data_IF_195756448502
#
_entry.id   IF_195756448502
#
_cell.length_a   1.000
_cell.length_b   1.000
_cell.length_c   1.000
_cell.angle_alpha   90.00
_cell.angle_beta   90.00
_cell.angle_gamma   90.00
#
_symmetry.space_group_name_H-M   'P 1'
#
loop_
_entity.id
_entity.type
_entity.pdbx_description
1 polymer ?
#
# COMPACT_ATOMS: atom_id res chain seq x y z
N UNK A 1 59.34 -17.16 -0.50
CA UNK A 1 57.89 -17.08 0.92
C UNK A 1 56.84 -16.80 -0.17
N UNK A 2 55.28 -17.51 -0.16
CA UNK A 2 54.23 -17.23 -0.79
C UNK A 2 53.21 -16.80 -0.15
N UNK A 3 52.40 -15.77 -1.28
CA UNK A 3 51.46 -15.20 -0.86
C UNK A 3 50.37 -15.66 -0.09
N UNK A 4 49.99 -15.20 0.91
CA UNK A 4 48.60 -14.72 2.02
C UNK A 4 48.22 -13.53 1.38
N UNK A 5 47.73 -13.08 0.51
CA UNK A 5 46.88 -12.08 0.22
C UNK A 5 45.32 -12.12 -0.13
N UNK A 6 44.86 -13.54 -0.42
CA UNK A 6 43.90 -13.91 -1.62
C UNK A 6 42.49 -14.05 -0.72
N UNK A 7 42.39 -14.27 0.33
CA UNK A 7 40.95 -14.86 0.94
C UNK A 7 40.10 -13.78 1.97
N UNK A 8 40.73 -12.45 2.06
CA UNK A 8 40.13 -11.75 3.17
C UNK A 8 39.44 -10.89 1.97
N UNK A 9 40.04 -10.68 0.93
CA UNK A 9 38.99 -9.26 0.14
C UNK A 9 37.80 -10.10 -0.33
N UNK A 10 37.65 -11.62 -1.20
CA UNK A 10 36.48 -11.72 -1.76
C UNK A 10 35.52 -11.88 -0.83
N UNK A 11 35.24 -12.11 0.85
CA UNK A 11 34.51 -11.58 1.72
C UNK A 11 33.44 -10.44 1.95
N UNK A 12 34.53 -9.43 1.58
CA UNK A 12 34.21 -7.89 1.55
C UNK A 12 33.48 -7.77 0.60
N UNK A 13 33.51 -8.18 -0.77
CA UNK A 13 32.91 -8.11 -1.59
C UNK A 13 32.28 -8.60 -2.23
N UNK A 14 31.45 -9.30 -1.59
CA UNK A 14 29.95 -9.37 -1.56
C UNK A 14 28.71 -8.31 -0.98
N UNK A 15 29.31 -7.27 -1.27
CA UNK A 15 28.84 -5.56 -0.87
C UNK A 15 28.34 -4.85 -1.67
N UNK A 16 28.83 -5.49 -2.48
CA UNK A 16 28.26 -4.27 -3.66
C UNK A 16 27.17 -5.30 -5.01
N UNK A 17 26.32 -4.40 -5.45
CA UNK A 17 25.25 -4.68 -6.01
C UNK A 17 23.82 -5.06 -5.11
N UNK A 18 23.29 -4.60 -3.72
CA UNK A 18 22.13 -4.31 -3.52
C UNK A 18 21.62 -2.77 -3.61
N UNK A 19 21.98 -1.93 -4.35
CA UNK A 19 21.11 -0.61 -4.44
C UNK A 19 21.11 0.00 -3.06
N UNK A 20 22.05 0.18 -2.52
CA UNK A 20 22.54 1.11 -1.63
C UNK A 20 22.13 1.10 -0.23
N UNK A 21 22.00 0.07 0.54
CA UNK A 21 21.76 0.01 2.38
C UNK A 21 23.34 -0.94 2.51
N UNK A 22 24.42 -0.42 3.81
CA UNK A 22 24.96 -1.29 4.47
C UNK A 22 24.66 -2.34 5.05
N UNK A 23 23.85 -3.49 4.62
CA UNK A 23 23.29 -4.18 5.36
C UNK A 23 23.77 -5.09 6.07
N UNK A 24 23.79 -5.76 7.49
CA UNK A 24 24.22 -6.96 8.24
C UNK A 24 23.52 -7.98 7.67
N UNK A 25 24.14 -9.20 6.71
CA UNK A 25 23.40 -10.21 6.26
C UNK A 25 22.83 -11.13 7.40
N UNK A 26 21.48 -11.14 7.11
CA UNK A 26 20.83 -11.77 7.96
C UNK A 26 21.00 -13.15 8.04
N UNK A 27 20.90 -13.77 9.12
CA UNK A 27 21.30 -15.10 9.13
C UNK A 27 20.45 -16.12 9.11
N UNK A 28 19.27 -15.65 8.28
CA UNK A 28 17.87 -16.87 8.54
C UNK A 28 18.01 -17.08 7.18
N UNK A 29 17.79 -17.88 6.49
CA UNK A 29 17.61 -18.40 5.31
C UNK A 29 16.68 -17.73 4.53
N UNK A 30 16.89 -17.44 3.24
CA UNK A 30 15.84 -16.37 2.50
C UNK A 30 14.43 -17.08 2.18
N UNK A 31 14.40 -18.61 1.64
CA UNK A 31 13.47 -19.17 1.80
C UNK A 31 12.17 -19.13 3.46
N UNK A 32 12.85 -19.16 4.29
CA UNK A 32 12.36 -19.27 5.75
C UNK A 32 11.41 -17.88 6.17
N UNK A 33 11.97 -16.71 5.60
CA UNK A 33 11.49 -15.75 6.00
C UNK A 33 10.16 -15.03 5.67
N UNK A 34 9.38 -15.83 4.49
CA UNK A 34 8.15 -15.20 4.31
C UNK A 34 7.49 -15.79 5.25
N UNK A 35 7.60 -17.32 5.66
CA UNK A 35 7.15 -18.37 6.46
C UNK A 35 6.97 -17.48 7.58
N UNK A 36 8.24 -17.09 8.80
CA UNK A 36 8.12 -16.55 9.64
C UNK A 36 7.76 -15.14 9.75
N UNK A 37 7.77 -14.17 8.53
CA UNK A 37 6.80 -12.96 8.54
C UNK A 37 5.33 -13.12 8.63
N UNK A 38 4.73 -14.44 8.28
CA UNK A 38 3.35 -14.77 7.97
C UNK A 38 3.12 -15.15 9.39
N UNK A 39 4.00 -16.08 9.84
CA UNK A 39 3.59 -16.46 11.43
C UNK A 39 3.30 -15.55 12.67
N UNK A 40 4.78 -14.47 12.57
CA UNK A 40 5.04 -13.50 13.01
C UNK A 40 3.78 -12.30 13.02
N UNK A 41 3.13 -12.25 11.58
CA UNK A 41 2.12 -11.06 11.59
C UNK A 41 0.88 -11.78 12.17
N UNK A 42 0.61 -13.33 11.98
CA UNK A 42 -0.55 -13.85 12.31
C UNK A 42 -0.53 -14.06 14.07
N UNK A 43 0.21 -14.12 14.57
CA UNK A 43 0.72 -14.66 16.05
C UNK A 43 0.48 -13.54 16.95
N UNK A 44 0.70 -12.53 16.39
CA UNK A 44 0.56 -10.55 16.70
C UNK A 44 -0.65 -10.35 16.76
N UNK A 45 -1.14 -10.36 15.68
CA UNK A 45 -2.90 -10.40 15.15
C UNK A 45 -3.26 -11.17 16.63
N UNK A 46 -3.36 -12.00 16.65
CA UNK A 46 -4.20 -12.90 17.38
C UNK A 46 -3.85 -12.50 18.37
N UNK A 47 -2.80 -12.02 19.14
CA UNK A 47 -2.91 -11.67 20.70
C UNK A 47 -3.00 -9.97 20.84
N UNK A 48 -3.34 -9.33 19.97
CA UNK A 48 -3.29 -7.83 20.06
C UNK A 48 -5.01 -7.78 19.78
N UNK A 49 -5.76 -8.63 19.18
CA UNK A 49 -7.19 -8.59 18.86
C UNK A 49 -7.42 -9.08 20.20
N UNK A 50 -6.93 -9.95 20.52
CA UNK A 50 -7.35 -10.84 22.28
C UNK A 50 -7.47 -9.73 23.02
N UNK A 51 -6.04 -8.94 23.19
CA UNK A 51 -5.91 -7.86 24.20
C UNK A 51 -7.45 -6.87 24.21
N UNK A 52 -7.41 -6.61 22.99
CA UNK A 52 -8.65 -5.14 22.43
C UNK A 52 -10.11 -5.84 22.47
N UNK A 53 -10.23 -7.12 22.80
CA UNK A 53 -11.27 -7.61 22.69
C UNK A 53 -12.77 -7.15 22.77
N UNK A 54 -12.55 -6.61 23.86
CA UNK A 54 -13.52 -5.86 25.00
C UNK A 54 -14.11 -4.55 24.23
N UNK A 55 -12.96 -4.21 23.81
CA UNK A 55 -13.31 -2.82 22.58
C UNK A 55 -13.62 -3.10 20.67
N UNK A 56 -13.43 -4.27 20.77
CA UNK A 56 -13.37 -4.39 19.08
C UNK A 56 -15.11 -5.37 19.11
N UNK A 57 -15.18 -6.02 20.46
CA UNK A 57 -16.71 -6.79 20.40
C UNK A 57 -17.18 -6.37 19.28
N UNK A 58 -18.10 -5.21 19.31
CA UNK A 58 -18.90 -4.95 18.09
C UNK A 58 -19.07 -5.30 16.84
N UNK A 59 -17.07 -5.00 16.46
CA UNK A 59 -17.33 -5.41 14.94
C UNK A 59 -17.62 -7.26 14.93
N UNK A 60 -18.05 -7.95 15.91
CA UNK A 60 -18.97 -9.22 15.79
C UNK A 60 -20.38 -8.73 15.48
N UNK A 61 -21.08 -7.69 15.48
CA UNK A 61 -22.58 -7.66 15.53
C UNK A 61 -23.00 -7.81 14.14
N UNK A 62 -21.61 -7.23 13.49
CA UNK A 62 -21.65 -7.08 11.62
C UNK A 62 -21.32 -8.04 11.15
N UNK A 63 -20.15 -9.06 11.86
CA UNK A 63 -19.56 -9.77 11.44
C UNK A 63 -20.30 -11.23 10.35
N UNK A 64 -20.22 -11.82 9.38
CA UNK A 64 -20.66 -13.14 8.80
C UNK A 64 -20.39 -14.02 9.69
N UNK A 65 -21.34 -15.34 9.64
CA UNK A 65 -21.00 -16.16 9.95
C UNK A 65 -19.50 -16.75 8.88
N UNK A 66 -18.73 -17.62 9.22
CA UNK A 66 -17.92 -18.12 8.40
C UNK A 66 -17.87 -19.71 8.78
N UNK A 67 -18.90 -20.28 8.34
CA UNK A 67 -19.34 -21.36 8.36
C UNK A 67 -18.31 -22.33 7.73
N UNK A 68 -18.01 -21.87 6.64
CA UNK A 68 -17.12 -22.26 5.20
C UNK A 68 -15.82 -22.46 5.41
N UNK A 69 -15.01 -23.31 5.31
CA UNK A 69 -13.87 -23.51 5.41
C UNK A 69 -13.05 -22.80 4.63
N UNK A 70 -13.82 -22.61 2.94
CA UNK A 70 -12.77 -22.00 1.85
C UNK A 70 -12.92 -20.73 2.45
N UNK A 71 -13.97 -19.63 2.70
CA UNK A 71 -14.20 -18.31 2.84
C UNK A 71 -12.94 -18.15 4.23
N UNK A 72 -12.56 -19.07 5.40
CA UNK A 72 -11.54 -18.40 6.17
C UNK A 72 -9.85 -18.78 5.58
N UNK A 73 -9.99 -19.70 4.42
CA UNK A 73 -9.09 -19.79 3.27
C UNK A 73 -8.82 -18.73 2.68
N UNK A 74 -10.51 -18.38 2.07
CA UNK A 74 -10.07 -16.79 1.11
C UNK A 74 -9.21 -15.54 2.10
N UNK A 75 -9.76 -15.48 3.24
CA UNK A 75 -9.26 -14.57 4.04
C UNK A 75 -8.13 -14.51 4.39
N UNK A 76 -7.31 -16.11 4.95
CA UNK A 76 -5.98 -16.26 5.18
C UNK A 76 -5.36 -16.18 3.82
N UNK A 77 -5.29 -16.88 3.09
CA UNK A 77 -4.78 -16.65 1.16
C UNK A 77 -5.00 -15.36 1.11
N UNK A 78 -5.84 -14.36 0.98
CA UNK A 78 -5.69 -12.89 0.78
C UNK A 78 -4.23 -12.34 1.79
N UNK A 79 -4.47 -12.52 3.25
CA UNK A 79 -3.43 -12.26 4.31
C UNK A 79 -2.15 -12.49 3.65
N UNK A 80 -1.70 -14.23 3.63
CA UNK A 80 -0.83 -14.43 3.19
C UNK A 80 -0.26 -13.88 1.85
N UNK A 81 -1.19 -13.44 0.56
CA UNK A 81 -1.00 -12.63 -0.51
C UNK A 81 -0.11 -10.95 -0.57
N UNK A 82 -1.04 -10.09 0.90
CA UNK A 82 -0.69 -8.77 0.75
C UNK A 82 0.87 -8.97 1.17
N UNK A 83 1.22 -10.18 2.55
CA UNK A 83 2.17 -10.03 2.81
C UNK A 83 3.60 -10.52 1.78
N UNK A 84 3.32 -11.33 1.35
CA UNK A 84 3.78 -12.16 -0.15
C UNK A 84 4.11 -10.87 -1.22
N UNK A 85 3.61 -10.38 -1.84
CA UNK A 85 3.58 -9.01 -2.75
C UNK A 85 4.38 -7.73 -2.02
N UNK A 86 3.95 -7.43 -0.52
CA UNK A 86 4.93 -6.55 -0.21
C UNK A 86 6.55 -6.94 -0.15
N UNK A 87 6.79 -8.59 0.45
CA UNK A 87 7.92 -9.05 0.45
C UNK A 87 8.58 -9.14 -0.97
N UNK A 88 8.21 -9.81 -1.91
CA UNK A 88 8.49 -9.99 -3.21
C UNK A 88 8.40 -8.16 -4.51
N UNK A 89 7.80 -7.32 -3.51
CA UNK A 89 7.58 -6.36 -4.70
C UNK A 89 8.98 -5.10 -3.63
N UNK A 90 9.73 -5.83 -3.07
CA UNK A 90 11.02 -4.94 -2.05
C UNK A 90 10.25 -3.48 -1.01
N UNK A 91 9.39 -4.05 -0.80
CA UNK A 91 8.29 -2.86 0.04
C UNK A 91 9.15 -2.67 1.72
N UNK A 92 9.03 -1.56 2.42
CA UNK A 92 9.62 -1.93 3.35
C UNK A 92 8.77 -1.70 4.72
N UNK A 93 8.76 -1.75 5.88
CA UNK A 93 8.12 -1.26 6.27
C UNK A 93 6.75 -0.14 6.85
N UNK A 94 7.32 0.83 6.12
CA UNK A 94 6.45 2.28 5.93
C UNK A 94 5.83 1.93 4.66
N UNK A 95 6.08 1.31 3.82
CA UNK A 95 5.54 1.38 2.50
C UNK A 95 3.87 0.00 3.02
N UNK A 96 4.25 -0.94 3.73
CA UNK A 96 3.48 -2.07 4.27
C UNK A 96 2.02 -1.31 4.73
N UNK A 97 3.04 -0.40 6.11
CA UNK A 97 2.18 0.36 6.82
C UNK A 97 1.10 1.43 5.88
N UNK A 98 1.62 1.95 5.48
CA UNK A 98 0.84 2.81 3.76
C UNK A 98 0.16 2.38 3.40
N UNK A 99 0.25 0.83 2.48
CA UNK A 99 -0.24 0.13 1.75
C UNK A 99 -1.64 -0.86 2.57
N UNK A 100 -1.17 -1.26 3.71
CA UNK A 100 -2.21 -1.71 4.89
C UNK A 100 -3.31 -0.51 4.91
N UNK A 101 -3.51 0.84 5.38
CA UNK A 101 -4.03 1.63 5.45
C UNK A 101 -4.59 2.20 4.60
N UNK A 102 -4.30 2.34 3.43
CA UNK A 102 -4.98 2.51 2.12
C UNK A 102 -5.68 1.27 1.90
N UNK A 103 -5.76 -0.04 2.17
CA UNK A 103 -6.80 -1.16 1.39
C UNK A 103 -7.44 -1.91 3.24
N UNK A 104 -7.32 -1.49 4.09
CA UNK A 104 -7.99 -2.09 5.44
C UNK A 104 -9.01 -0.51 5.88
N UNK A 105 -8.07 0.27 5.34
CA UNK A 105 -9.57 1.73 5.25
C UNK A 105 -10.70 1.53 5.29
N UNK A 106 -11.09 1.26 3.65
CA UNK A 106 -12.28 1.75 3.03
C UNK A 106 -13.25 0.30 3.84
N UNK A 107 -13.34 -0.65 4.07
CA UNK A 107 -13.95 -1.48 5.08
C UNK A 107 -14.66 -0.87 6.11
N UNK A 108 -13.51 -0.63 7.04
CA UNK A 108 -13.42 -0.01 7.93
C UNK A 108 -14.33 1.14 8.52
N UNK A 109 -13.79 2.20 7.03
CA UNK A 109 -14.82 3.14 7.01
C UNK A 109 -16.38 3.06 6.35
N UNK A 110 -16.51 1.66 5.46
CA UNK A 110 -17.73 1.39 5.59
C UNK A 110 -18.66 0.77 6.77
N UNK A 111 -17.95 0.28 7.90
CA UNK A 111 -18.63 -0.14 9.17
C UNK A 111 -19.13 1.19 10.03
N UNK A 112 -17.57 1.93 9.97
CA UNK A 112 -17.72 3.11 11.02
C UNK A 112 -18.92 4.10 10.01
N UNK A 113 -19.43 4.47 9.02
CA UNK A 113 -19.89 5.23 8.50
C UNK A 113 -21.45 4.90 8.57
N UNK A 114 -21.56 3.45 8.15
CA UNK A 114 -23.05 3.04 7.63
C UNK A 114 -23.48 1.72 8.35
N UNK A 115 -22.66 1.50 9.47
CA UNK A 115 -22.95 0.17 10.42
C UNK A 115 -22.86 0.42 11.21
N UNK A 116 -22.68 1.57 12.15
CA UNK A 116 -22.62 2.62 13.52
C UNK A 116 -21.95 2.01 14.37
N UNK A 117 -20.44 1.19 14.06
CA UNK A 117 -19.66 0.84 14.46
C UNK A 117 -19.06 2.22 15.33
N UNK A 118 -18.61 1.79 16.93
CA UNK A 118 -18.17 2.55 17.66
C UNK A 118 -16.90 2.73 16.70
N UNK A 119 -16.34 4.22 16.48
CA UNK A 119 -14.57 4.68 15.69
C UNK A 119 -13.70 4.18 16.62
N UNK A 120 -13.54 3.97 17.85
CA UNK A 120 -12.45 3.24 18.65
C UNK A 120 -12.50 2.08 18.02
N UNK A 121 -13.28 1.23 18.12
CA UNK A 121 -12.94 -0.31 17.24
C UNK A 121 -12.47 -0.58 15.96
N UNK A 122 -13.14 0.44 15.12
CA UNK A 122 -12.32 0.94 13.86
C UNK A 122 -11.19 1.10 13.67
N UNK A 123 -10.23 2.08 14.78
CA UNK A 123 -9.31 2.78 14.66
C UNK A 123 -7.98 1.67 15.42
N UNK A 124 -8.68 1.40 16.50
CA UNK A 124 -8.07 0.43 17.17
C UNK A 124 -7.66 -1.22 16.06
N UNK A 125 -8.69 -1.64 15.42
CA UNK A 125 -8.56 -2.80 14.20
C UNK A 125 -7.89 -2.10 13.18
N UNK A 126 -7.58 -0.78 12.64
CA UNK A 126 -7.06 -0.17 11.59
C UNK A 126 -5.11 -0.49 12.41
N UNK A 127 -4.91 0.07 13.64
CA UNK A 127 -3.80 0.24 13.82
C UNK A 127 -2.95 -1.24 14.45
N UNK A 128 -4.50 -2.38 14.92
CA UNK A 128 -3.49 -3.50 14.77
C UNK A 128 -3.33 -3.64 13.77
N UNK A 129 -3.93 -4.06 12.98
CA UNK A 129 -3.83 -4.39 11.17
C UNK A 129 -2.13 -3.68 10.72
N UNK A 130 -2.36 -1.96 10.67
CA UNK A 130 -0.72 -1.26 10.56
C UNK A 130 0.52 -2.35 11.23
N UNK A 131 0.32 -2.33 12.55
CA UNK A 131 1.49 -2.81 13.96
C UNK A 131 1.58 -4.47 13.32
N UNK A 132 0.52 -5.22 12.95
CA UNK A 132 1.03 -6.49 13.05
C UNK A 132 1.42 -6.58 11.11
N UNK A 133 1.90 -5.97 10.57
CA UNK A 133 2.73 -5.73 9.02
C UNK A 133 3.77 -4.63 9.18
N UNK A 134 3.57 -3.75 10.07
CA UNK A 134 5.07 -3.02 10.24
C UNK A 134 6.17 -3.39 10.62
N UNK A 135 5.73 -4.10 12.18
CA UNK A 135 6.79 -4.63 13.17
C UNK A 135 7.28 -5.90 12.07
N UNK A 136 6.90 -7.29 11.89
CA UNK A 136 7.37 -8.36 11.31
C UNK A 136 8.34 -7.71 10.31
N UNK A 137 7.61 -6.95 9.31
CA UNK A 137 8.64 -5.91 7.96
C UNK A 137 10.10 -5.99 8.92
N UNK A 138 9.39 -4.18 10.37
CA UNK A 138 10.64 -4.43 10.26
C UNK A 138 11.87 -4.63 10.74
N UNK A 139 11.59 -6.02 11.48
CA UNK A 139 12.31 -6.99 12.11
C UNK A 139 12.85 -7.96 10.92
N UNK A 140 12.60 -8.05 10.07
CA UNK A 140 13.03 -9.32 8.88
C UNK A 140 13.52 -8.36 7.84
N UNK A 141 13.47 -6.80 7.73
CA UNK A 141 13.78 -6.43 6.45
C UNK A 141 14.71 -4.93 6.60
N UNK A 142 15.23 -4.16 6.45
CA UNK A 142 15.70 -2.75 6.40
C UNK A 142 14.71 -1.92 5.69
N UNK A 143 15.04 -0.71 6.01
CA UNK A 143 14.61 0.18 5.38
C UNK A 143 14.91 0.59 4.25
N UNK A 144 14.11 0.80 3.20
CA UNK A 144 14.24 1.31 1.56
C UNK A 144 14.79 2.79 1.78
N UNK A 145 15.99 2.79 1.29
CA UNK A 145 16.32 4.60 0.96
C UNK A 145 15.84 5.53 1.04
N UNK A 146 14.87 5.34 0.33
CA UNK A 146 13.49 6.65 0.19
C UNK A 146 13.04 7.40 1.41
N UNK A 147 13.25 6.05 2.75
CA UNK A 147 12.59 6.09 4.06
C UNK A 147 13.41 6.05 5.01
N UNK A 148 15.09 6.12 4.60
CA UNK A 148 16.25 6.00 5.80
C UNK A 148 16.94 7.11 5.65
N UNK A 149 16.13 8.28 4.95
CA UNK A 149 17.15 9.80 4.81
C UNK A 149 17.13 10.61 5.93
N UNK A 150 16.87 9.66 7.41
CA UNK A 150 17.05 10.86 8.68
C UNK A 150 18.25 10.28 9.39
N UNK A 151 18.44 8.58 9.11
CA UNK A 151 18.74 7.98 10.61
C UNK A 151 19.91 7.26 10.52
N UNK A 152 20.61 7.62 9.12
CA UNK A 152 22.08 6.81 9.24
C UNK A 152 23.24 7.50 9.60
N UNK A 153 24.02 7.40 10.60
CA UNK A 153 25.44 7.38 11.28
C UNK A 153 26.32 7.48 10.05
N UNK A 154 25.91 7.03 8.68
CA UNK A 154 26.90 6.67 7.68
C UNK A 154 25.75 7.68 6.25
N UNK A 155 26.45 8.68 5.64
CA UNK A 155 25.41 9.70 5.05
C UNK A 155 25.45 9.14 3.79
N UNK A 156 24.20 7.95 3.34
CA UNK A 156 23.96 8.04 2.07
C UNK A 156 23.21 8.91 1.26
N UNK A 157 23.88 9.38 0.01
CA UNK A 157 23.24 10.50 -0.45
C UNK A 157 22.51 9.74 -1.44
N UNK A 158 20.46 10.03 -1.41
CA UNK A 158 19.67 9.63 -1.83
C UNK A 158 19.57 10.59 -2.92
N UNK A 159 18.93 10.24 -3.70
CA UNK A 159 18.54 11.10 -4.79
C UNK A 159 17.05 12.23 -4.81
N UNK A 160 17.42 13.22 -5.29
CA UNK A 160 16.52 14.54 -4.84
C UNK A 160 16.24 14.51 -3.36
N UNK A 161 17.00 14.41 -2.86
CA UNK A 161 16.67 14.55 -1.68
C UNK A 161 16.33 15.91 -0.79
N UNK A 162 16.27 17.15 -1.74
CA UNK A 162 15.74 18.53 -1.60
C UNK A 162 14.51 18.59 -1.50
N UNK A 163 13.52 17.27 -2.36
CA UNK A 163 12.27 17.36 -2.39
C UNK A 163 11.70 16.41 -1.97
N UNK A 164 12.80 15.12 -1.15
CA UNK A 164 12.37 14.42 0.12
C UNK A 164 12.24 15.51 0.89
N UNK A 165 13.45 15.96 1.69
CA UNK A 165 12.82 16.70 2.90
C UNK A 165 12.30 18.09 3.01
N UNK A 166 11.84 18.34 1.91
CA UNK A 166 10.64 19.57 1.36
C UNK A 166 9.57 19.74 2.02
N UNK A 167 9.03 20.06 3.36
CA UNK A 167 7.80 19.98 3.99
C UNK A 167 6.82 20.31 3.00
N UNK A 168 7.15 21.41 2.23
CA UNK A 168 6.43 22.35 1.38
C UNK A 168 5.56 21.28 0.42
N UNK A 169 6.71 20.46 -0.26
CA UNK A 169 6.45 19.26 -1.53
C UNK A 169 5.40 18.51 -0.62
N UNK A 170 5.62 17.67 0.83
CA UNK A 170 5.01 17.06 1.21
C UNK A 170 3.86 17.12 1.66
N UNK A 171 3.28 18.30 1.99
CA UNK A 171 2.48 18.81 2.24
C UNK A 171 1.58 18.84 1.11
N UNK A 172 1.70 19.53 0.45
CA UNK A 172 1.10 19.50 -0.93
C UNK A 172 0.45 18.47 -2.13
N UNK A 173 1.43 17.35 -1.92
CA UNK A 173 1.29 15.94 -2.27
C UNK A 173 0.33 15.18 -1.60
N UNK A 174 0.27 15.30 0.42
CA UNK A 174 -0.62 14.52 0.31
C UNK A 174 -2.03 15.40 0.69
N UNK A 175 -2.25 16.50 0.74
CA UNK A 175 -3.16 17.55 0.57
C UNK A 175 -4.23 16.95 -1.10
N UNK A 176 -2.93 17.15 -2.12
CA UNK A 176 -3.94 16.89 -3.25
C UNK A 176 -4.34 15.36 -3.29
N UNK A 177 -3.15 13.94 -2.75
CA UNK A 177 -3.97 12.84 -2.70
C UNK A 177 -5.04 12.88 -1.91
N UNK A 178 -4.98 13.52 -0.55
CA UNK A 178 -6.41 13.38 0.24
C UNK A 178 -7.75 14.32 -0.51
N UNK A 179 -7.32 15.19 -1.32
CA UNK A 179 -8.90 15.38 -1.83
C UNK A 179 -9.22 15.04 -3.31
N UNK A 180 -8.30 14.20 -3.57
CA UNK A 180 -8.53 13.21 -5.08
C UNK A 180 -9.36 12.07 -3.95
N UNK A 181 -8.99 11.47 -2.88
CA UNK A 181 -10.11 10.52 -1.97
C UNK A 181 -11.33 11.31 -1.76
N UNK A 182 -11.23 12.49 -1.51
CA UNK A 182 -12.69 13.26 -0.67
C UNK A 182 -13.99 13.03 -1.70
N UNK A 183 -12.87 13.76 -3.52
CA UNK A 183 -13.70 14.38 -4.52
C UNK A 183 -14.00 13.11 -4.95
N UNK A 184 -13.21 11.97 -5.22
CA UNK A 184 -13.88 10.45 -5.81
C UNK A 184 -14.71 10.15 -5.09
N UNK A 185 -15.06 10.13 -4.00
CA UNK A 185 -16.17 9.58 -3.04
C UNK A 185 -16.85 10.42 -2.58
N UNK A 186 -16.32 11.63 -2.80
CA UNK A 186 -18.32 12.46 -2.77
C UNK A 186 -18.88 12.14 -4.51
N UNK A 187 -17.83 12.25 -5.55
CA UNK A 187 -18.77 12.19 -6.73
C UNK A 187 -19.22 10.21 -6.89
N UNK A 188 -19.14 9.58 -6.28
CA UNK A 188 -19.73 8.16 -5.72
C UNK A 188 -20.93 8.08 -4.66
N UNK A 189 -20.74 9.02 -4.01
CA UNK A 189 -21.88 9.28 -3.37
C UNK A 189 -23.12 10.19 -4.31
N UNK A 190 -22.87 11.14 -5.08
CA UNK A 190 -23.70 11.71 -6.02
C UNK A 190 -24.32 11.11 -7.00
N UNK A 191 -23.67 10.35 -7.19
CA UNK A 191 -23.92 9.47 -8.75
C UNK A 191 -24.65 8.13 -8.27
N UNK A 192 -24.31 7.09 -7.46
CA UNK A 192 -24.79 5.55 -7.76
C UNK A 192 -24.43 5.18 -6.31
N UNK A 193 -23.52 5.50 -5.27
CA UNK A 193 -22.90 4.48 -3.91
C UNK A 193 -23.88 4.73 -3.10
N UNK A 194 -25.30 5.48 -3.46
CA UNK A 194 -26.27 5.29 -1.87
C UNK A 194 -27.32 4.24 -2.37
N UNK A 195 -27.90 4.17 -3.73
CA UNK A 195 -28.69 3.81 -4.12
C UNK A 195 -28.04 1.99 -4.47
N UNK A 196 -26.72 1.91 -4.40
CA UNK A 196 -26.04 0.93 -4.85
C UNK A 196 -26.26 0.06 -2.99
N UNK A 197 -25.80 0.82 -2.53
CA UNK A 197 -25.57 0.51 -0.90
C UNK A 197 -26.80 -0.06 -0.76
N UNK A 198 -27.98 1.04 -0.63
CA UNK A 198 -29.44 0.52 -0.13
C UNK A 198 -29.68 -1.27 -1.11
N UNK A 199 -29.63 -1.00 -2.58
CA UNK A 199 -30.08 -2.17 -2.96
C UNK A 199 -29.71 -3.44 -2.52
N UNK A 200 -27.88 -3.72 -2.45
CA UNK A 200 -27.06 -4.41 -2.48
C UNK A 200 -26.47 -5.48 -0.90
N UNK A 201 -27.32 -4.48 -0.11
CA UNK A 201 -26.52 -4.23 1.47
C UNK A 201 -27.90 -4.68 2.22
N UNK A 202 -27.72 -5.82 2.79
CA UNK A 202 -28.66 -6.20 3.58
C UNK A 202 -28.85 -5.73 4.89
N UNK A 203 -29.35 -5.46 5.85
CA UNK A 203 -28.90 -4.75 7.02
C UNK A 203 -28.15 -3.82 7.59
N UNK A 204 -28.23 -2.88 6.27
CA UNK A 204 -27.45 -1.41 6.61
C UNK A 204 -28.10 -0.64 7.27
N UNK A 205 -27.83 -0.03 8.52
CA UNK A 205 -28.64 0.54 8.95
C UNK A 205 -28.95 1.75 8.78
N UNK A 206 -28.18 2.36 7.86
CA UNK A 206 -28.16 3.76 7.61
C UNK A 206 -27.52 4.46 6.18
N UNK A 207 -27.91 5.17 5.32
CA UNK A 207 -27.24 5.58 4.23
C UNK A 207 -27.26 7.17 4.57
N UNK A 208 -27.97 7.96 5.27
CA UNK A 208 -27.58 9.37 5.44
C UNK A 208 -26.21 9.82 5.92
N UNK A 209 -25.73 9.33 5.94
CA UNK A 209 -23.85 9.91 5.95
C UNK A 209 -23.81 9.82 4.97
N UNK A 210 -23.84 9.55 3.59
CA UNK A 210 -23.93 9.71 2.11
C UNK A 210 -24.50 10.83 1.98
N UNK A 211 -25.23 10.62 2.05
CA UNK A 211 -26.33 12.24 1.54
C UNK A 211 -25.83 13.65 2.50
N UNK A 212 -25.36 13.41 3.61
CA UNK A 212 -25.10 14.65 4.48
C UNK A 212 -23.24 14.89 3.72
N UNK A 213 -22.88 14.19 3.16
CA UNK A 213 -21.02 14.17 2.92
C UNK A 213 -21.19 15.44 1.64
N UNK A 214 -19.67 16.16 2.61
CA UNK A 214 -19.68 17.10 1.25
C UNK A 214 -17.81 16.71 1.45
N UNK A 215 -17.35 17.35 0.29
CA UNK A 215 -15.97 17.03 0.23
C UNK A 215 -15.29 17.57 1.62
N UNK A 216 -15.68 18.82 1.75
CA UNK A 216 -15.14 19.26 3.02
C UNK A 216 -15.25 17.76 3.98
N UNK A 217 -16.21 17.78 4.73
CA UNK A 217 -16.39 17.23 5.46
C UNK A 217 -15.66 15.50 5.21
N UNK A 218 -15.60 15.31 4.11
CA UNK A 218 -14.69 13.82 3.87
C UNK A 218 -13.24 14.20 4.43
N UNK A 219 -12.36 15.22 3.83
CA UNK A 219 -11.39 15.02 3.55
C UNK A 219 -10.54 15.30 4.55
N UNK A 220 -11.00 15.21 6.58
CA UNK A 220 -10.05 15.09 7.51
C UNK A 220 -10.19 14.17 7.65
N UNK A 221 -11.17 12.83 7.02
CA UNK A 221 -10.66 11.52 7.02
C UNK A 221 -9.86 10.73 5.69
N UNK A 222 -10.22 11.18 4.70
CA UNK A 222 -8.88 11.16 3.59
C UNK A 222 -7.69 11.49 3.45
N UNK A 223 -7.07 12.60 4.14
CA UNK A 223 -5.79 13.47 5.02
C UNK A 223 -5.10 12.22 4.99
N UNK A 224 -5.44 10.91 5.68
CA UNK A 224 -4.71 10.76 5.92
C UNK A 224 -4.55 8.73 4.99
N UNK A 225 -5.60 9.04 4.39
CA UNK A 225 -5.17 7.86 3.31
C UNK A 225 -4.52 8.91 1.74
N UNK A 226 -4.41 9.81 1.39
CA UNK A 226 -3.45 11.24 1.12
C UNK A 226 -2.03 11.09 1.26
N UNK A 227 -1.70 10.83 2.93
CA UNK A 227 -0.36 10.50 3.48
C UNK A 227 -0.10 9.29 3.30
N UNK A 228 -0.55 8.70 2.92
CA UNK A 228 -0.10 6.78 2.93
C UNK A 228 -0.13 6.73 1.62
N UNK A 229 -0.57 7.37 0.60
CA UNK A 229 -0.74 7.14 -0.74
C UNK A 229 0.76 7.98 -1.22
N UNK A 230 0.62 9.22 -0.19
CA UNK A 230 2.45 9.61 -0.80
C UNK A 230 3.41 9.26 -0.08
N UNK A 231 3.23 8.64 0.79
CA UNK A 231 4.13 7.41 1.53
C UNK A 231 4.72 6.85 0.82
N UNK A 232 3.12 5.59 -0.27
CA UNK A 232 3.59 4.70 -0.86
C UNK A 232 3.91 4.36 -2.00
N UNK A 233 3.45 6.09 -2.60
CA UNK A 233 3.59 5.78 -4.26
C UNK A 233 4.79 7.36 -4.67
N UNK A 234 4.78 8.53 -3.72
CA UNK A 234 5.07 9.43 -4.25
C UNK A 234 6.34 9.40 -3.50
N UNK A 235 6.73 9.12 -2.21
CA UNK A 235 8.09 9.33 -1.98
C UNK A 235 9.46 8.29 -2.50
N UNK A 236 8.90 7.31 -3.19
CA UNK A 236 9.92 5.87 -3.50
C UNK A 236 10.08 6.17 -5.09
N UNK A 237 9.30 7.02 -5.62
CA UNK A 237 9.25 7.33 -7.06
C UNK A 237 10.53 8.75 -7.06
N UNK A 238 10.36 9.55 -6.42
CA UNK A 238 11.41 10.66 -6.33
C UNK A 238 12.91 9.93 -5.48
N UNK A 239 12.76 9.19 -4.77
CA UNK A 239 13.92 8.32 -4.28
C UNK A 239 14.47 7.41 -5.81
N UNK A 240 14.15 7.23 -6.70
CA UNK A 240 14.15 6.06 -8.09
C UNK A 240 15.36 6.89 -8.34
N UNK A 241 16.44 6.28 -8.52
CA UNK A 241 18.02 6.83 -9.57
C UNK A 241 17.19 6.62 -10.86
N UNK A 242 18.04 7.21 -12.03
CA UNK A 242 18.33 7.11 -12.99
C UNK A 242 19.17 5.78 -13.17
N UNK A 243 18.17 4.98 -14.30
CA UNK A 243 18.83 3.53 -14.72
C UNK A 243 19.85 3.69 -15.67
N UNK A 244 20.75 2.31 -16.19
CA UNK A 244 21.23 2.32 -17.35
C UNK A 244 20.49 1.93 -18.64
N UNK A 245 18.79 1.66 -18.03
CA UNK A 245 18.08 1.72 -19.09
C UNK A 245 17.45 3.25 -19.52
N UNK A 246 17.23 4.11 -18.86
CA UNK A 246 17.09 5.76 -18.65
C UNK A 246 18.21 6.16 -19.30
N UNK A 247 19.27 6.02 -19.04
CA UNK A 247 20.38 6.25 -20.15
C UNK A 247 20.31 5.65 -21.48
N UNK A 248 19.70 4.50 -22.05
CA UNK A 248 20.01 4.06 -23.01
C UNK A 248 18.71 4.43 -24.03
N UNK A 249 17.51 4.71 -23.32
CA UNK A 249 16.16 5.00 -23.63
C UNK A 249 16.86 6.87 -24.05
N UNK A 250 17.47 7.99 -23.40
CA UNK A 250 17.39 8.96 -23.99
C UNK A 250 18.72 8.77 -24.80
N UNK A 251 19.76 8.14 -24.89
CA UNK A 251 20.14 7.50 -26.48
C UNK A 251 19.47 7.02 -27.71
N UNK A 252 18.26 6.77 -27.51
CA UNK A 252 17.30 6.16 -28.76
C UNK A 252 17.24 7.09 -29.86
N UNK A 253 17.52 6.50 -30.99
CA UNK A 253 17.46 6.76 -32.62
C UNK A 253 16.61 6.29 -32.74
N UNK A 254 15.06 7.06 -32.80
CA UNK A 254 14.43 6.55 -34.12
C UNK A 254 14.52 6.26 -35.31
N UNK A 255 15.57 6.88 -36.15
CA UNK A 255 15.72 6.85 -37.20
C UNK A 255 16.47 5.83 -37.60
N UNK A 256 17.52 4.76 -36.71
CA UNK A 256 18.35 3.37 -36.77
C UNK A 256 17.64 2.76 -36.46
N UNK A 257 16.25 2.61 -35.81
CA UNK A 257 16.27 1.94 -34.39
C UNK A 257 15.11 0.49 -35.15
N UNK A 258 15.07 -0.48 -35.02
CA UNK A 258 14.26 -1.41 -35.58
C UNK A 258 12.72 -1.21 -35.17
N UNK A 259 11.60 -1.76 -35.95
CA UNK A 259 10.17 -2.18 -35.28
C UNK A 259 9.96 -2.81 -33.88
N UNK A 260 11.04 -3.76 -33.71
CA UNK A 260 10.84 -4.54 -32.16
C UNK A 260 11.60 -3.04 -30.94
N UNK A 261 12.19 -2.23 -31.38
CA UNK A 261 12.54 -1.39 -30.37
C UNK A 261 11.80 0.16 -30.29
N UNK A 262 10.73 0.07 -31.25
CA UNK A 262 9.86 0.53 -31.73
C UNK A 262 8.50 0.92 -30.55
N UNK A 263 8.49 -0.49 -30.66
CA UNK A 263 7.21 -1.32 -29.44
C UNK A 263 7.96 -0.85 -28.67
N UNK A 264 8.80 -1.56 -27.92
CA UNK A 264 9.25 -2.01 -26.88
C UNK A 264 9.48 -0.29 -25.72
N UNK A 265 10.00 0.85 -26.86
CA UNK A 265 9.98 2.22 -26.47
C UNK A 265 9.02 2.91 -26.23
N UNK A 266 7.85 2.54 -27.03
CA UNK A 266 6.61 3.04 -27.02
C UNK A 266 5.33 2.40 -25.49
N UNK A 267 5.46 1.43 -25.71
CA UNK A 267 4.94 0.74 -24.61
C UNK A 267 5.25 0.15 -23.33
N UNK A 268 6.83 0.39 -22.94
CA UNK A 268 7.29 0.20 -21.45
C UNK A 268 8.83 0.99 -21.71
N UNK A 269 9.02 1.67 -22.31
CA UNK A 269 10.32 2.56 -22.23
C UNK A 269 10.47 3.81 -21.54
N UNK A 270 9.21 3.78 -20.30
CA UNK A 270 9.05 4.01 -18.96
C UNK A 270 10.27 4.59 -18.49
N UNK A 271 10.80 5.66 -17.73
CA UNK A 271 11.69 6.08 -16.75
C UNK A 271 11.42 5.02 -16.09
N UNK A 272 12.56 4.51 -15.07
CA UNK A 272 12.80 3.96 -14.04
C UNK A 272 11.67 4.42 -12.95
N UNK A 273 11.90 5.69 -12.52
CA UNK A 273 10.64 6.54 -11.61
C UNK A 273 9.50 6.30 -12.21
N UNK A 274 8.58 6.28 -13.88
CA UNK A 274 7.66 6.56 -13.85
C UNK A 274 7.53 4.46 -13.89
N UNK A 275 8.21 4.04 -13.83
CA UNK A 275 7.79 2.11 -13.74
C UNK A 275 7.57 2.04 -12.30
N UNK A 276 8.17 2.69 -11.34
CA UNK A 276 7.87 3.09 -9.61
C UNK A 276 6.83 3.10 -9.88
N UNK A 277 5.92 4.42 -9.87
CA UNK A 277 4.51 4.87 -10.04
C UNK A 277 3.54 3.63 -10.64
N UNK A 278 3.98 3.47 -11.78
CA UNK A 278 2.88 2.17 -12.30
C UNK A 278 2.69 1.33 -11.61
N UNK A 279 4.46 0.55 -10.91
CA UNK A 279 3.97 -0.74 -10.39
C UNK A 279 3.10 -0.50 -8.91
N UNK A 280 3.65 0.65 -8.35
CA UNK A 280 3.17 1.11 -6.79
C UNK A 280 1.64 1.10 -6.75
N UNK A 281 1.01 2.49 -8.37
CA UNK A 281 -0.36 2.12 -8.23
C UNK A 281 -0.55 1.29 -8.52
N UNK A 282 -0.58 0.40 -9.69
CA UNK A 282 -1.31 -0.85 -9.46
C UNK A 282 -1.07 -1.73 -8.64
N UNK A 283 -0.45 -2.08 -7.81
CA UNK A 283 -0.38 -2.65 -6.53
C UNK A 283 -1.22 -2.03 -5.67
N UNK A 284 -0.99 -1.02 -5.33
CA UNK A 284 -2.12 -0.33 -4.59
C UNK A 284 -3.75 -0.83 -4.91
N UNK A 285 -3.86 -0.21 -6.32
CA UNK A 285 -5.12 -0.91 -7.12
C UNK A 285 -6.11 -2.04 -6.94
N UNK A 286 -4.96 -2.88 -6.96
CA UNK A 286 -5.36 -4.21 -6.34
C UNK A 286 -5.43 -4.49 -5.48
N UNK A 287 -4.78 -4.33 -4.27
CA UNK A 287 -4.40 -4.62 -2.69
C UNK A 287 -5.71 -4.04 -2.20
N UNK A 288 -6.36 -2.49 -3.15
CA UNK A 288 -6.92 -1.90 -2.19
C UNK A 288 -8.49 -1.74 -2.71
N UNK A 289 -8.26 -2.31 -3.81
CA UNK A 289 -9.89 -3.20 -4.61
C UNK A 289 -10.07 -4.55 -4.32
N UNK A 290 -8.98 -5.31 -4.38
CA UNK A 290 -9.04 -6.82 -3.69
C UNK A 290 -9.26 -6.58 -2.50
N UNK A 291 -9.05 -6.03 -1.78
CA UNK A 291 -9.02 -6.71 0.01
C UNK A 291 -10.60 -5.75 0.31
N UNK A 292 -10.83 -4.52 -0.15
CA UNK A 292 -12.22 -4.29 -0.01
C UNK A 292 -13.39 -5.07 -0.37
N UNK A 293 -13.06 -5.48 -1.38
CA UNK A 293 -14.15 -6.98 -2.26
C UNK A 293 -14.15 -7.91 -0.96
N UNK A 294 -13.28 -8.39 -0.45
CA UNK A 294 -12.88 -9.77 -0.15
C UNK A 294 -13.70 -9.49 1.64
N UNK A 295 -12.94 -8.36 2.01
CA UNK A 295 -13.29 -7.18 3.72
C UNK A 295 -15.03 -7.18 3.54
N UNK A 296 -15.53 -6.68 2.41
CA UNK A 296 -16.99 -6.41 2.61
C UNK A 296 -17.79 -7.59 2.02
N UNK A 297 -17.61 -8.61 1.48
CA UNK A 297 -18.00 -9.69 1.26
C UNK A 297 -17.56 -10.78 2.21
N UNK A 298 -16.66 -11.35 2.87
CA UNK A 298 -16.52 -12.59 3.32
C UNK A 298 -16.71 -12.00 5.10
N UNK A 299 -16.39 -10.61 5.21
CA UNK A 299 -16.71 -10.09 6.58
C UNK A 299 -18.05 -9.54 7.08
N UNK A 300 -18.61 -9.23 6.20
CA UNK A 300 -19.98 -8.42 6.90
C UNK A 300 -21.16 -9.12 6.05
N UNK A 301 -21.71 -9.06 7.18
CA UNK A 301 -23.28 -9.89 6.85
C UNK A 301 -24.49 -8.91 6.19
N UNK A 302 -24.96 -9.72 5.45
CA UNK A 302 -25.89 -9.11 4.52
C UNK A 302 -25.35 -8.26 3.28
N UNK A 303 -23.98 -8.66 2.93
CA UNK A 303 -23.51 -8.12 1.86
C UNK A 303 -23.57 -9.45 0.34
N UNK A 304 -24.35 -8.69 -0.57
CA UNK A 304 -24.07 -9.10 -1.48
C UNK A 304 -22.78 -8.94 -2.27
N UNK A 305 -22.30 -9.87 -3.15
CA UNK A 305 -21.31 -9.94 -4.17
C UNK A 305 -20.92 -8.36 -5.18
N UNK A 306 -22.20 -8.46 -5.29
CA UNK A 306 -22.43 -6.85 -6.39
C UNK A 306 -21.92 -5.75 -5.67
N UNK A 307 -22.87 -6.02 -3.95
CA UNK A 307 -22.63 -4.99 -3.44
C UNK A 307 -20.90 -4.94 -3.39
N UNK A 308 -20.37 -5.21 -2.82
CA UNK A 308 -19.23 -5.42 -2.56
C UNK A 308 -18.23 -4.88 -4.08
N UNK A 309 -18.88 -5.40 -4.67
CA UNK A 309 -17.85 -5.11 -6.11
C UNK A 309 -18.13 -3.46 -6.73
N UNK A 310 -18.90 -2.75 -6.13
CA UNK A 310 -19.37 -1.73 -6.43
C UNK A 310 -18.94 -0.62 -5.50
N UNK A 311 -18.97 -0.84 -4.13
CA UNK A 311 -18.23 -0.40 -3.37
C UNK A 311 -16.73 -0.66 -3.44
N UNK A 312 -16.06 -1.31 -3.80
CA UNK A 312 -14.34 -1.78 -3.86
C UNK A 312 -13.82 -0.77 -5.16
N UNK A 313 -14.99 -0.56 -5.87
CA UNK A 313 -14.59 -0.27 -7.19
C UNK A 313 -14.32 1.23 -7.25
N UNK A 314 -14.91 1.89 -6.17
CA UNK A 314 -14.84 3.33 -5.60
C UNK A 314 -13.32 3.66 -4.98
N UNK A 315 -13.27 2.72 -4.43
CA UNK A 315 -11.71 2.47 -3.62
C UNK A 315 -10.80 2.66 -4.76
N UNK A 316 -11.01 1.94 -5.30
CA UNK A 316 -9.57 1.49 -6.50
C UNK A 316 -9.19 2.58 -7.49
N UNK A 317 -11.00 3.04 -8.02
CA UNK A 317 -10.93 4.53 -9.02
C UNK A 317 -10.15 5.54 -8.28
N UNK A 318 -10.67 5.96 -6.92
CA UNK A 318 -9.92 6.76 -6.24
C UNK A 318 -8.55 6.37 -6.02
N UNK A 319 -7.27 5.46 -6.08
CA UNK A 319 -6.34 4.60 -6.26
C UNK A 319 -5.43 5.44 -7.12
N UNK A 320 -6.34 4.54 -8.20
CA UNK A 320 -6.05 4.89 -9.61
C UNK A 320 -5.59 6.47 -10.40
N UNK A 321 -6.55 7.33 -9.67
CA UNK A 321 -6.36 8.44 -9.71
C UNK A 321 -5.66 8.98 -9.39
N UNK A 322 -5.55 8.92 -8.01
CA UNK A 322 -4.37 9.37 -6.66
C UNK A 322 -2.75 8.68 -7.39
N UNK A 323 -2.56 7.78 -7.91
CA UNK A 323 -1.17 7.59 -8.40
C UNK A 323 -1.07 7.92 -9.69
N UNK A 324 -2.31 8.39 -10.12
CA UNK A 324 -1.81 8.93 -12.11
C UNK A 324 -1.30 10.19 -11.76
N UNK A 325 -2.52 11.47 -10.64
CA UNK A 325 -1.77 12.53 -10.31
C UNK A 325 -0.36 12.56 -9.53
N UNK A 326 -0.43 11.89 -8.22
CA UNK A 326 1.26 11.64 -7.62
C UNK A 326 2.11 11.52 -8.67
N UNK A 327 2.19 10.74 -9.48
CA UNK A 327 2.79 10.53 -10.94
C UNK A 327 2.86 11.19 -11.73
N UNK A 328 2.15 12.00 -12.11
CA UNK A 328 2.00 13.57 -12.97
C UNK A 328 3.26 14.70 -12.48
N UNK A 329 2.99 14.87 -10.76
CA UNK A 329 3.68 15.48 -10.27
C UNK A 329 4.88 14.58 -9.79
N UNK A 330 5.71 14.03 -10.21
CA UNK A 330 6.72 13.66 -10.25
C UNK A 330 7.88 13.61 -11.66
N UNK A 331 6.75 13.29 -12.44
CA UNK A 331 7.13 13.71 -14.23
C UNK A 331 7.68 15.34 -14.08
N UNK A 332 7.48 15.87 -13.53
CA UNK A 332 7.48 17.49 -14.10
C UNK A 332 8.84 17.73 -13.06
#
# INVERSE_FOLDING_TARGET
MPVLRGKFSEKATAVVQQDDAVIRPSKIPPLLRLPLLVLLSLTFSSMLYSFTSSQTADLASVSRSLDQWWQVGALVGWRIFELGLGWYGNYDGYDLAALTLLSHGPPLYLLSTFYEIRPVAVLLSLAIDITTTYIPFRLLRPLSLAHSTSDTRYWVKVPNNEILSSTSIQIYATILAGAIYAVTLYTAYAFFLPVWLATYFSNIPTVAPAHAATPISLFPLTIFLGLAAKCFIFTPSVAAEPSLADAKKAAFNPATANLGEHVVYNVWGYSKRTKVVITRTAALMLVTGVNTFVQAFFMIEGVEAKGAVGFSLVWLVASGITGAALGAVCAI
#
